data_IF_865072045158
#
_entry.id   IF_865072045158
#
_cell.length_a   1.000
_cell.length_b   1.000
_cell.length_c   1.000
_cell.angle_alpha   90.00
_cell.angle_beta   90.00
_cell.angle_gamma   90.00
#
_symmetry.space_group_name_H-M   'P 1'
#
loop_
_entity.id
_entity.type
_entity.pdbx_description
1 polymer ?
#
# COMPACT_ATOMS: atom_id res chain seq x y z
N UNK A 1 -5.70 4.06 -23.15
CA UNK A 1 -5.54 2.82 -21.79
C UNK A 1 -4.76 2.29 -21.73
N UNK A 2 -4.57 1.59 -20.61
CA UNK A 2 -3.17 0.79 -20.21
C UNK A 2 -2.85 -0.45 -20.71
N UNK A 3 -3.98 -1.13 -20.36
CA UNK A 3 -4.78 -2.18 -20.92
C UNK A 3 -3.91 -3.39 -19.63
N UNK A 4 -4.12 -2.98 -18.39
CA UNK A 4 -3.90 -3.81 -16.97
C UNK A 4 -4.86 -4.90 -16.82
N UNK A 5 -4.76 -6.47 -16.16
CA UNK A 5 -5.90 -6.56 -15.32
C UNK A 5 -5.80 -6.13 -14.31
N UNK A 6 -7.02 -6.33 -13.48
CA UNK A 6 -6.72 -5.27 -12.14
C UNK A 6 -7.40 -5.90 -11.20
N UNK A 7 -6.92 -6.33 -10.38
CA UNK A 7 -7.83 -6.54 -9.03
C UNK A 7 -7.65 -5.84 -8.08
N UNK A 8 -8.86 -5.04 -7.10
CA UNK A 8 -8.88 -3.76 -5.99
C UNK A 8 -9.42 -4.69 -5.01
N UNK A 9 -8.24 -4.57 -3.62
CA UNK A 9 -9.08 -4.91 -2.24
C UNK A 9 -8.98 -3.82 -1.86
N UNK A 10 -10.27 -3.77 -0.68
CA UNK A 10 -10.38 -2.95 -0.25
C UNK A 10 -11.62 -3.41 1.06
N UNK A 11 -11.29 -2.73 2.55
CA UNK A 11 -12.55 -3.32 3.49
C UNK A 11 -13.98 -2.39 3.00
N UNK A 12 -14.23 -1.59 2.35
CA UNK A 12 -14.73 -0.80 2.32
C UNK A 12 -16.21 -1.00 1.55
N UNK A 13 -16.86 -1.59 1.37
CA UNK A 13 -17.53 -2.25 0.14
C UNK A 13 -18.05 -0.49 -0.76
N UNK A 14 -18.16 0.36 -0.42
CA UNK A 14 -18.70 1.52 -1.23
C UNK A 14 -17.77 2.34 -2.01
N UNK A 15 -16.20 1.80 -1.61
CA UNK A 15 -15.37 2.07 -2.98
C UNK A 15 -14.66 1.33 -3.95
N UNK A 16 -15.45 -0.21 -3.38
CA UNK A 16 -15.12 -0.90 -4.50
C UNK A 16 -16.42 -0.64 -5.87
N UNK A 17 -17.74 0.03 -5.05
CA UNK A 17 -19.42 0.11 -5.57
C UNK A 17 -18.31 0.93 -6.68
N UNK A 18 -18.01 2.21 -6.39
CA UNK A 18 -17.41 3.14 -7.66
C UNK A 18 -16.53 2.64 -8.27
N UNK A 19 -15.71 1.88 -7.81
CA UNK A 19 -14.53 1.34 -8.82
C UNK A 19 -15.50 0.40 -10.10
N UNK A 20 -16.60 -0.50 -9.70
CA UNK A 20 -16.73 -1.15 -10.30
C UNK A 20 -17.98 -0.51 -10.92
N UNK A 21 -18.29 0.63 -11.16
CA UNK A 21 -19.08 1.35 -11.35
C UNK A 21 -18.49 2.09 -12.56
N UNK A 22 -17.16 2.76 -12.58
CA UNK A 22 -16.22 3.44 -13.67
C UNK A 22 -15.70 2.54 -13.98
N UNK A 23 -15.49 1.55 -13.82
CA UNK A 23 -15.15 0.58 -15.10
C UNK A 23 -16.08 -0.37 -15.84
N UNK A 24 -17.23 -0.49 -15.17
CA UNK A 24 -18.45 -0.66 -16.11
C UNK A 24 -18.35 0.22 -17.03
N UNK A 25 -19.00 1.69 -16.58
CA UNK A 25 -18.89 2.74 -17.36
C UNK A 25 -18.07 3.10 -18.81
N UNK A 26 -16.99 2.50 -19.00
CA UNK A 26 -16.15 2.44 -20.27
C UNK A 26 -15.84 1.17 -20.61
N UNK A 27 -16.90 0.11 -20.24
CA UNK A 27 -16.85 -1.20 -20.73
C UNK A 27 -15.28 -2.07 -20.45
N UNK A 28 -14.84 -1.71 -19.35
CA UNK A 28 -13.76 -2.12 -19.01
C UNK A 28 -14.20 -3.57 -17.57
N UNK A 29 -13.13 -4.50 -17.29
CA UNK A 29 -13.81 -4.95 -16.62
C UNK A 29 -12.49 -5.18 -15.54
N UNK A 30 -13.28 -5.20 -14.10
CA UNK A 30 -12.29 -5.64 -12.67
C UNK A 30 -13.17 -6.45 -11.65
N UNK A 31 -11.71 -6.88 -10.80
CA UNK A 31 -11.87 -7.81 -9.99
C UNK A 31 -12.11 -6.76 -8.58
N UNK A 32 -12.92 -7.00 -7.77
CA UNK A 32 -13.22 -6.58 -6.24
C UNK A 32 -13.27 -7.20 -5.52
N UNK A 33 -12.56 -7.58 -4.48
CA UNK A 33 -12.39 -8.42 -3.13
C UNK A 33 -12.82 -7.25 -2.15
N UNK A 34 -13.72 -7.84 -1.40
CA UNK A 34 -14.27 -7.01 -0.09
C UNK A 34 -13.66 -7.66 0.91
N UNK A 35 -11.87 -6.44 1.16
CA UNK A 35 -11.54 -7.63 2.84
C UNK A 35 -10.36 -6.88 3.05
N UNK A 36 -9.85 -7.52 4.41
CA UNK A 36 -8.49 -6.67 5.10
C UNK A 36 -7.53 -6.98 3.98
N UNK A 37 -5.73 -6.65 4.22
CA UNK A 37 -5.23 -6.65 4.00
C UNK A 37 -4.31 -8.38 3.45
N UNK A 38 -4.80 -8.96 4.81
CA UNK A 38 -4.61 -10.28 4.40
C UNK A 38 -5.29 -11.48 3.81
N UNK A 39 -6.47 -10.47 3.61
CA UNK A 39 -7.21 -11.70 2.01
C UNK A 39 -6.94 -11.00 1.15
N UNK A 40 -5.64 -11.04 0.66
CA UNK A 40 -4.89 -11.08 -0.81
C UNK A 40 -4.25 -12.33 -0.63
N UNK A 41 -3.88 -13.16 0.48
CA UNK A 41 -3.37 -14.38 0.32
C UNK A 41 -4.17 -15.16 -0.19
N UNK A 42 -5.59 -15.22 -0.23
CA UNK A 42 -7.06 -15.81 -0.95
C UNK A 42 -7.27 -15.91 -2.57
N UNK A 43 -6.70 -14.59 -2.68
CA UNK A 43 -6.72 -14.04 -4.06
C UNK A 43 -6.00 -15.00 -5.33
N UNK A 44 -6.59 -15.37 -6.07
CA UNK A 44 -5.82 -16.55 -6.80
C UNK A 44 -4.51 -15.61 -7.96
N UNK A 45 -3.40 -16.93 -8.24
CA UNK A 45 -2.37 -16.45 -8.92
C UNK A 45 -1.50 -15.76 -8.33
N UNK A 46 -0.91 -14.67 -8.94
CA UNK A 46 0.27 -13.85 -8.56
C UNK A 46 0.01 -12.72 -8.92
N UNK A 47 1.13 -11.25 -9.08
CA UNK A 47 0.37 -10.27 -9.41
C UNK A 47 2.21 -9.49 -10.06
N UNK A 48 2.23 -9.30 -11.31
CA UNK A 48 3.40 -8.19 -11.30
C UNK A 48 3.60 -7.18 -11.02
N UNK A 49 2.11 -6.98 -10.47
CA UNK A 49 2.37 -5.19 -9.71
C UNK A 49 1.57 -5.43 -8.35
N UNK A 50 1.57 -5.31 -7.31
CA UNK A 50 0.98 -4.32 -6.06
C UNK A 50 1.55 -3.44 -5.88
N UNK A 51 0.15 -2.42 -5.35
CA UNK A 51 0.39 -0.99 -5.67
C UNK A 51 -0.60 -0.55 -4.21
N UNK A 52 0.22 0.42 -3.17
CA UNK A 52 -0.32 0.64 -2.11
C UNK A 52 -0.20 2.21 -2.43
N UNK A 53 -1.23 2.78 -2.54
CA UNK A 53 -1.65 4.37 -2.42
C UNK A 53 -2.49 4.66 -1.60
N UNK A 54 -1.74 5.72 -0.26
CA UNK A 54 -2.10 6.15 0.88
C UNK A 54 -2.80 4.85 1.47
N UNK A 55 -2.32 4.23 2.18
CA UNK A 55 -2.68 3.04 2.62
C UNK A 55 -1.86 1.94 3.59
N UNK A 56 -0.69 1.47 2.96
CA UNK A 56 -0.06 0.67 3.57
C UNK A 56 -0.06 0.98 5.27
N UNK A 57 0.20 2.12 5.82
CA UNK A 57 0.41 2.91 7.17
C UNK A 57 -0.96 2.73 8.01
N UNK A 58 -1.95 1.94 7.07
CA UNK A 58 -3.09 1.33 8.33
C UNK A 58 -2.66 -0.27 8.66
N UNK A 59 -1.55 -0.23 8.05
CA UNK A 59 -1.38 -2.55 8.51
C UNK A 59 -0.99 -1.88 9.46
N UNK A 60 -1.02 -2.63 11.06
CA UNK A 60 -0.36 -2.90 12.14
C UNK A 60 0.16 -3.78 11.93
N UNK A 61 0.65 -4.88 11.22
CA UNK A 61 0.97 -6.48 10.78
C UNK A 61 2.11 -5.77 9.85
N UNK A 62 2.25 -4.93 9.52
CA UNK A 62 3.29 -4.49 8.55
C UNK A 62 4.01 -5.08 7.51
N UNK A 63 4.71 -5.94 9.07
CA UNK A 63 6.42 -6.55 8.38
C UNK A 63 5.89 -8.27 8.40
N UNK A 64 4.74 -8.46 8.57
CA UNK A 64 3.72 -10.05 8.43
C UNK A 64 3.44 -9.73 6.84
N UNK A 65 2.38 -8.63 6.62
CA UNK A 65 2.01 -8.26 5.63
C UNK A 65 3.04 -8.39 4.26
N UNK A 66 4.13 -7.89 4.28
CA UNK A 66 5.55 -7.89 3.22
C UNK A 66 5.60 -9.11 2.91
N UNK A 67 6.03 -10.12 4.59
CA UNK A 67 6.26 -11.31 3.43
C UNK A 67 4.92 -12.45 2.94
N UNK A 68 3.52 -12.10 3.21
CA UNK A 68 2.68 -12.59 2.63
C UNK A 68 2.94 -12.34 1.28
N UNK A 69 2.91 -10.44 0.93
CA UNK A 69 3.01 -10.40 -0.16
C UNK A 69 3.86 -10.62 -1.26
N UNK A 70 5.42 -10.86 -0.71
CA UNK A 70 6.10 -11.41 -1.43
C UNK A 70 5.79 -13.18 -2.78
N UNK A 71 5.24 -13.54 -1.35
CA UNK A 71 4.85 -14.88 -2.45
C UNK A 71 3.37 -14.45 -3.35
N UNK A 72 2.54 -13.79 -3.37
CA UNK A 72 1.62 -12.69 -4.07
C UNK A 72 2.38 -12.67 -5.47
N UNK A 73 3.54 -12.26 -5.21
CA UNK A 73 4.60 -11.72 -6.80
C UNK A 73 4.83 -12.41 -7.58
N UNK A 74 4.41 -11.77 -8.76
CA UNK A 74 5.32 -12.84 -9.87
C UNK A 74 6.92 -12.93 -10.00
N UNK A 75 7.62 -13.84 -11.33
CA UNK A 75 8.84 -13.49 -10.89
C UNK A 75 9.49 -12.35 -10.98
N UNK A 76 9.16 -11.14 -11.74
CA UNK A 76 9.59 -10.07 -11.75
C UNK A 76 8.72 -9.05 -10.89
N UNK A 77 7.57 -9.23 -10.06
CA UNK A 77 6.77 -8.37 -9.79
C UNK A 77 7.21 -7.48 -8.65
N UNK A 78 6.64 -6.24 -8.25
CA UNK A 78 6.86 -4.98 -7.22
C UNK A 78 5.86 -4.69 -6.83
N UNK A 79 6.63 -4.28 -5.13
CA UNK A 79 5.43 -3.68 -4.68
C UNK A 79 5.80 -2.13 -4.87
N UNK A 80 4.18 -1.57 -5.27
CA UNK A 80 4.89 0.03 -5.56
C UNK A 80 4.25 1.39 -3.97
N UNK A 81 4.47 1.83 -3.07
CA UNK A 81 4.18 2.84 -2.08
C UNK A 81 4.18 3.90 -2.57
N UNK A 82 2.88 4.98 -2.51
CA UNK A 82 3.16 5.87 -3.36
C UNK A 82 1.90 6.52 -2.18
N UNK A 83 2.52 7.47 -1.59
CA UNK A 83 1.95 8.60 -0.19
C UNK A 83 1.66 7.64 0.86
N UNK A 84 2.97 7.30 0.99
CA UNK A 84 2.68 6.59 2.60
C UNK A 84 3.49 7.42 3.44
N UNK A 85 3.30 7.75 4.63
CA UNK A 85 3.55 8.45 5.84
C UNK A 85 4.92 8.69 6.29
N UNK A 86 5.80 8.95 5.36
CA UNK A 86 7.02 9.26 5.64
C UNK A 86 7.45 10.64 6.44
N UNK A 87 8.06 10.59 7.51
CA UNK A 87 8.05 11.50 8.44
C UNK A 87 10.00 11.26 9.40
N UNK A 88 10.76 11.65 8.98
CA UNK A 88 11.91 11.92 9.69
C UNK A 88 12.27 12.60 10.78
N UNK A 89 11.17 13.57 10.79
CA UNK A 89 11.07 14.32 11.98
C UNK A 89 10.35 13.79 13.48
N UNK A 90 10.13 12.48 13.23
CA UNK A 90 9.78 11.50 14.37
C UNK A 90 10.24 10.97 15.33
N UNK A 91 10.28 10.96 16.43
CA UNK A 91 11.64 10.88 17.64
C UNK A 91 11.16 9.34 18.14
N UNK A 92 10.60 8.46 16.86
CA UNK A 92 10.68 6.73 17.28
C UNK A 92 10.70 6.47 15.47
N UNK A 93 11.27 5.46 15.72
CA UNK A 93 11.13 4.65 13.77
C UNK A 93 10.19 4.80 13.23
N UNK A 94 8.84 3.80 14.15
CA UNK A 94 7.44 3.73 13.64
C UNK A 94 6.12 3.65 15.01
N UNK A 95 5.17 4.44 14.62
CA UNK A 95 4.10 4.01 15.67
C UNK A 95 3.07 5.09 15.02
N UNK A 96 2.84 5.29 15.85
CA UNK A 96 1.12 6.31 15.66
C UNK A 96 1.14 7.23 14.95
N UNK A 97 0.93 8.23 13.94
CA UNK A 97 0.70 9.60 13.26
C UNK A 97 0.37 10.45 14.10
N UNK A 98 1.72 11.30 14.50
CA UNK A 98 0.54 12.22 15.46
C UNK A 98 0.50 13.45 14.89
N UNK A 99 0.36 13.75 13.31
CA UNK A 99 -0.50 14.76 12.74
C UNK A 99 -1.89 15.42 13.24
N UNK A 100 -2.44 16.04 13.02
CA UNK A 100 -4.06 16.43 13.49
C UNK A 100 -4.71 15.18 12.65
N UNK A 101 -4.94 14.80 11.21
CA UNK A 101 -5.45 14.40 10.55
C UNK A 101 -5.08 12.57 10.96
N UNK A 102 -4.05 12.16 11.25
CA UNK A 102 -3.83 10.93 11.79
C UNK A 102 -4.64 10.82 13.10
N UNK A 103 -4.10 11.67 14.27
CA UNK A 103 -5.05 11.77 15.60
C UNK A 103 -6.70 11.88 15.22
N UNK A 104 -7.06 12.69 14.14
CA UNK A 104 -8.45 12.65 14.08
C UNK A 104 -8.80 11.22 13.74
N UNK A 105 -8.51 10.69 12.33
CA UNK A 105 -8.65 9.67 11.58
C UNK A 105 -9.09 8.25 12.91
N UNK A 106 -7.82 7.90 13.73
CA UNK A 106 -8.03 7.33 14.41
C UNK A 106 -9.25 7.67 15.63
N UNK A 107 -9.33 8.56 15.92
CA UNK A 107 -10.56 8.95 16.75
C UNK A 107 -11.70 9.23 16.63
N UNK A 108 -12.26 9.11 15.16
CA UNK A 108 -13.57 9.14 14.68
C UNK A 108 -14.01 8.25 13.41
N UNK A 109 -12.80 7.71 13.28
CA UNK A 109 -12.64 6.01 11.89
C UNK A 109 -12.39 5.31 12.84
N UNK A 110 -11.57 4.71 13.94
CA UNK A 110 -11.21 3.73 13.92
C UNK A 110 -10.12 3.34 13.27
N UNK A 111 -9.66 3.45 11.83
CA UNK A 111 -8.44 3.53 11.36
C UNK A 111 -7.30 3.51 12.06
N UNK A 112 -6.27 2.83 11.61
CA UNK A 112 -4.98 2.66 12.20
C UNK A 112 -4.66 3.89 11.58
N UNK A 113 -3.57 4.41 12.31
CA UNK A 113 -2.77 5.49 11.25
C UNK A 113 -1.18 5.54 12.04
N UNK A 114 -0.61 4.81 11.33
CA UNK A 114 0.70 4.86 11.42
C UNK A 114 1.73 5.81 10.72
N UNK A 115 3.09 6.33 11.07
CA UNK A 115 3.84 7.58 10.58
C UNK A 115 5.20 6.11 10.48
N UNK A 116 6.07 6.24 9.68
CA UNK A 116 7.75 5.87 9.86
C UNK A 116 8.82 6.86 9.51
N UNK A 117 9.51 6.47 9.96
CA UNK A 117 10.93 7.46 9.73
C UNK A 117 11.53 6.93 8.20
N UNK A 118 12.06 7.09 6.81
CA UNK A 118 12.81 6.44 6.11
C UNK A 118 13.23 5.85 5.98
N UNK A 119 14.17 5.45 7.30
CA UNK A 119 15.30 4.35 7.68
C UNK A 119 14.57 3.04 8.19
N UNK A 120 13.25 3.55 9.25
CA UNK A 120 12.63 2.37 9.38
C UNK A 120 11.85 1.64 8.11
N UNK A 121 11.39 2.50 7.20
CA UNK A 121 10.79 1.89 6.07
C UNK A 121 11.62 1.23 4.90
N UNK A 122 12.83 1.38 4.98
CA UNK A 122 13.67 1.13 3.80
C UNK A 122 14.04 -0.30 4.61
N UNK A 123 14.79 -0.39 5.90
CA UNK A 123 15.25 -1.60 6.91
C UNK A 123 13.97 -2.56 6.73
N UNK A 124 12.68 -2.27 7.21
CA UNK A 124 11.61 -3.23 6.87
C UNK A 124 11.28 -3.72 5.45
N UNK A 125 11.96 -2.89 4.74
CA UNK A 125 11.72 -3.70 2.83
C UNK A 125 12.53 -4.36 2.82
N UNK A 126 13.99 -4.01 3.36
CA UNK A 126 15.16 -4.62 3.04
C UNK A 126 15.25 -6.11 3.97
N UNK A 127 14.87 -6.01 5.38
CA UNK A 127 14.89 -7.44 5.65
C UNK A 127 13.46 -8.50 5.62
N UNK A 128 12.72 -7.86 4.80
CA UNK A 128 11.74 -9.00 3.80
C UNK A 128 12.19 -9.38 2.87
N UNK A 129 13.95 -8.80 2.55
CA UNK A 129 13.94 -9.70 1.52
C UNK A 129 13.33 -8.78 -0.16
N UNK A 130 13.45 -7.32 0.36
CA UNK A 130 13.58 -6.46 -1.49
C UNK A 130 14.75 -5.14 -1.41
N UNK A 131 14.87 -5.29 -2.85
CA UNK A 131 15.47 -4.23 -2.88
C UNK A 131 15.05 -2.99 -3.54
N UNK A 132 14.99 -1.87 -2.76
CA UNK A 132 14.29 -0.26 -2.99
C UNK A 132 14.63 0.25 -3.60
N UNK A 133 14.21 1.23 -5.23
CA UNK A 133 14.35 2.18 -5.76
C UNK A 133 13.49 3.47 -4.83
N UNK A 134 13.95 4.49 -4.65
CA UNK A 134 13.15 5.72 -4.21
C UNK A 134 13.00 6.90 -5.67
N UNK A 135 11.77 6.85 -5.93
CA UNK A 135 11.77 8.02 -6.88
C UNK A 135 11.22 9.08 -6.44
N UNK A 136 11.80 10.33 -6.38
CA UNK A 136 11.59 11.40 -5.41
C UNK A 136 10.63 12.21 -6.80
N UNK A 137 9.31 13.28 -6.69
CA UNK A 137 9.02 14.15 -7.54
C UNK A 137 9.88 15.21 -6.90
N UNK A 138 10.56 16.18 -7.83
CA UNK A 138 10.92 16.91 -7.33
C UNK A 138 10.02 18.43 -6.66
N UNK A 139 8.45 18.43 -6.96
CA UNK A 139 7.61 19.42 -7.35
C UNK A 139 6.53 18.78 -6.00
N UNK A 140 6.96 18.03 -5.49
CA UNK A 140 5.96 17.54 -3.78
C UNK A 140 6.67 16.47 -2.99
N UNK A 141 7.02 16.37 -1.91
CA UNK A 141 7.71 15.26 -1.12
C UNK A 141 6.56 14.28 -0.92
N UNK A 142 5.39 14.85 -0.98
CA UNK A 142 4.13 14.02 -1.04
C UNK A 142 3.83 12.58 -1.93
N UNK A 143 4.80 13.08 -3.22
CA UNK A 143 4.85 12.14 -4.21
C UNK A 143 6.06 11.51 -4.64
N UNK A 144 6.84 11.39 -2.81
CA UNK A 144 7.75 10.40 -2.93
C UNK A 144 7.17 8.75 -3.34
N UNK A 145 7.43 8.05 -4.27
CA UNK A 145 7.11 6.68 -4.57
C UNK A 145 8.82 5.45 -4.51
N UNK A 146 8.17 4.78 -3.57
CA UNK A 146 9.02 3.79 -3.72
C UNK A 146 8.61 2.36 -4.06
N UNK A 147 9.56 1.98 -5.04
CA UNK A 147 9.88 0.78 -5.82
C UNK A 147 10.34 -0.55 -5.25
N UNK A 148 9.74 -1.18 -4.35
CA UNK A 148 10.29 -3.10 -3.69
C UNK A 148 10.51 -3.79 -4.90
N UNK A 149 11.61 -4.47 -5.22
CA UNK A 149 11.82 -5.75 -5.93
C UNK A 149 12.10 -6.55 -4.87
N UNK A 150 11.89 -7.85 -5.18
CA UNK A 150 12.69 -9.05 -4.84
C UNK A 150 14.16 -9.46 -4.99
N UNK A 151 14.85 -9.57 -4.14
CA UNK A 151 16.14 -9.96 -4.40
C UNK A 151 16.89 -11.17 -5.14
#
# INVERSE_FOLDING_TARGET
MAGYDVTVLDIERKYLEIVERRFKKDGLKVSCVLGEFFEAERIEGTFDVILFYECFHHCLEHASLLKMLKRKLSQNGVIIFAGETIDDSLPFAWGLNPSGQGVWSIRHRGWMELSFTERYFLDLLDHAGFVVTKNRNPHSAHSTVYTARVR
#
